data_IF_636979832362
#
_entry.id   IF_636979832362
#
_cell.length_a   1.000
_cell.length_b   1.000
_cell.length_c   1.000
_cell.angle_alpha   90.00
_cell.angle_beta   90.00
_cell.angle_gamma   90.00
#
_symmetry.space_group_name_H-M   'P 1'
#
loop_
_entity.id
_entity.type
_entity.pdbx_description
1 polymer ?
#
# COMPACT_ATOMS: atom_id res chain seq x y z
N UNK A 1 -3.68 -12.21 -10.10
CA UNK A 1 -2.34 -12.03 -10.21
C UNK A 1 -0.88 -12.31 -11.41
N UNK A 2 0.03 -11.53 -11.23
CA UNK A 2 0.77 -11.60 -12.18
C UNK A 2 2.58 -12.19 -11.68
N UNK A 3 3.61 -13.46 -11.78
CA UNK A 3 4.30 -13.44 -11.37
C UNK A 3 5.80 -12.83 -11.93
N UNK A 4 6.39 -12.32 -11.10
CA UNK A 4 7.75 -12.09 -11.87
C UNK A 4 8.93 -12.80 -11.91
N UNK A 5 9.80 -13.39 -12.98
CA UNK A 5 10.81 -13.83 -13.30
C UNK A 5 11.05 -15.48 -12.51
N UNK A 6 9.91 -15.89 -12.27
CA UNK A 6 10.01 -17.33 -11.36
C UNK A 6 9.90 -17.29 -10.09
N UNK A 7 10.02 -16.19 -9.76
CA UNK A 7 9.89 -15.81 -8.15
C UNK A 7 8.83 -16.09 -7.38
N UNK A 8 9.17 -16.45 -6.05
CA UNK A 8 7.61 -16.68 -5.31
C UNK A 8 7.28 -15.73 -4.56
N UNK A 9 5.72 -15.89 -4.43
CA UNK A 9 5.09 -15.57 -3.05
C UNK A 9 3.98 -16.33 -2.41
N UNK A 10 3.95 -16.19 -1.12
CA UNK A 10 3.19 -17.36 -0.34
C UNK A 10 2.90 -16.23 0.62
N UNK A 11 1.45 -16.57 1.19
CA UNK A 11 0.73 -15.94 2.43
C UNK A 11 1.25 -16.11 3.51
N UNK A 12 1.61 -15.13 4.46
CA UNK A 12 2.73 -14.50 5.63
C UNK A 12 3.84 -14.41 5.49
N UNK A 13 4.05 -13.75 3.95
CA UNK A 13 5.34 -13.52 3.50
C UNK A 13 5.38 -12.12 3.63
N UNK A 14 6.56 -11.05 4.77
CA UNK A 14 6.15 -10.01 4.28
C UNK A 14 7.06 -9.20 3.36
N UNK A 15 5.87 -8.30 2.44
CA UNK A 15 5.95 -7.43 1.68
C UNK A 15 6.11 -6.17 1.40
N UNK A 16 6.63 -5.57 0.57
CA UNK A 16 6.47 -3.75 0.79
C UNK A 16 4.91 -3.60 -0.64
N UNK A 17 3.99 -3.01 -0.25
CA UNK A 17 3.03 -2.82 -1.92
C UNK A 17 3.27 -1.42 -2.11
N UNK A 18 3.26 -0.88 -3.67
CA UNK A 18 3.35 -0.02 -3.79
C UNK A 18 2.59 0.33 -5.33
N UNK A 19 2.12 1.46 -5.45
CA UNK A 19 1.33 2.04 -6.63
C UNK A 19 2.40 1.58 -7.77
N UNK A 20 2.26 0.82 -8.86
CA UNK A 20 3.04 0.65 -10.16
C UNK A 20 3.31 2.22 -10.98
N UNK A 21 3.51 2.99 -11.08
CA UNK A 21 4.13 4.39 -11.84
C UNK A 21 3.53 3.93 -13.07
N UNK A 22 4.33 2.71 -13.96
CA UNK A 22 4.28 2.64 -14.95
C UNK A 22 2.88 1.67 -15.55
N UNK A 23 2.55 0.56 -14.55
CA UNK A 23 1.22 0.15 -15.10
C UNK A 23 0.13 0.93 -14.30
N UNK A 24 -0.88 1.36 -14.79
CA UNK A 24 -1.60 1.91 -14.35
C UNK A 24 -3.06 1.10 -13.57
N UNK A 25 -3.42 1.94 -11.95
CA UNK A 25 -4.11 0.74 -11.47
C UNK A 25 -3.72 -0.40 -10.65
N UNK A 26 -2.48 -0.48 -11.32
CA UNK A 26 -1.47 -2.01 -10.60
C UNK A 26 -0.78 -1.71 -9.29
N UNK A 27 -0.48 -2.51 -8.63
CA UNK A 27 0.69 -2.31 -7.09
C UNK A 27 1.64 -3.70 -7.90
N UNK A 28 2.81 -2.65 -7.60
CA UNK A 28 3.79 -3.86 -7.40
C UNK A 28 3.98 -4.60 -5.99
N UNK A 29 4.27 -5.73 -5.60
CA UNK A 29 4.54 -6.33 -4.64
C UNK A 29 5.91 -7.11 -5.10
N UNK A 30 6.82 -6.08 -3.42
CA UNK A 30 8.37 -6.32 -3.68
C UNK A 30 8.15 -6.87 -2.14
N UNK A 31 9.32 -8.26 -2.35
CA UNK A 31 9.72 -9.10 -1.23
C UNK A 31 10.91 -8.04 0.12
N UNK A 32 10.12 -8.12 0.94
CA UNK A 32 11.03 -6.90 1.95
C UNK A 32 12.62 -7.24 2.04
N UNK A 33 12.76 -8.56 2.12
CA UNK A 33 14.20 -8.99 2.60
C UNK A 33 14.73 -8.94 1.45
N UNK A 34 14.51 -9.33 0.15
CA UNK A 34 15.17 -9.09 -0.85
C UNK A 34 15.58 -8.09 -1.69
N UNK A 35 14.38 -7.39 -1.35
CA UNK A 35 14.23 -5.68 -2.37
C UNK A 35 13.75 -6.04 -3.95
N UNK A 36 13.16 -6.79 -3.88
CA UNK A 36 12.80 -7.58 -5.25
C UNK A 36 11.11 -7.43 -5.89
N UNK A 37 10.86 -7.47 -7.14
CA UNK A 37 9.47 -7.35 -7.13
C UNK A 37 9.36 -8.60 -7.30
N UNK A 38 8.22 -9.28 -6.83
CA UNK A 38 7.73 -10.77 -6.81
C UNK A 38 6.30 -11.15 -7.43
N UNK A 39 5.65 -10.11 -7.55
CA UNK A 39 4.42 -9.73 -8.56
C UNK A 39 3.87 -8.63 -8.86
N UNK A 40 3.09 -8.69 -9.84
CA UNK A 40 1.75 -7.42 -9.71
C UNK A 40 0.48 -7.76 -9.68
N UNK A 41 -0.48 -7.00 -8.98
CA UNK A 41 -1.29 -7.40 -8.39
C UNK A 41 -2.30 -6.22 -8.98
N UNK A 42 -3.85 -5.80 -8.95
CA UNK A 42 -4.62 -5.09 -9.05
C UNK A 42 -5.42 -4.78 -7.77
N UNK A 43 -5.12 -5.70 -6.86
CA UNK A 43 -5.74 -5.71 -5.24
C UNK A 43 -4.60 -6.36 -4.54
N UNK A 44 -4.70 -6.11 -3.37
CA UNK A 44 -3.95 -6.68 -2.27
C UNK A 44 -4.02 -7.01 -1.03
N UNK A 45 -4.49 -7.71 -0.26
CA UNK A 45 -4.62 -7.88 0.95
C UNK A 45 -3.54 -8.38 2.05
N UNK A 46 -3.17 -7.55 2.70
CA UNK A 46 -2.40 -7.60 3.75
C UNK A 46 -2.06 -7.54 5.61
N UNK A 47 -1.96 -8.10 6.36
CA UNK A 47 -2.26 -7.55 7.75
C UNK A 47 -0.86 -7.56 8.36
N UNK A 48 -0.88 -6.57 9.30
CA UNK A 48 -0.13 -6.09 10.22
C UNK A 48 0.63 -5.38 9.44
N UNK A 49 -0.05 -4.21 9.26
CA UNK A 49 0.39 -3.16 7.66
C UNK A 49 1.13 -1.85 8.83
N UNK A 50 2.16 -1.27 8.13
CA UNK A 50 3.06 0.08 8.47
C UNK A 50 3.20 0.70 7.29
N UNK A 51 2.30 1.74 7.35
CA UNK A 51 2.41 2.62 5.94
C UNK A 51 3.74 4.07 6.19
N UNK A 52 4.66 3.72 5.23
CA UNK A 52 5.67 4.36 5.00
C UNK A 52 5.88 5.09 3.92
N UNK A 53 6.19 6.59 4.45
CA UNK A 53 6.23 7.34 3.20
C UNK A 53 7.79 7.67 3.06
N UNK A 54 8.82 7.60 2.40
CA UNK A 54 10.37 7.81 2.34
C UNK A 54 10.24 9.42 2.00
N UNK A 55 10.43 10.23 3.40
CA UNK A 55 11.18 11.65 2.82
C UNK A 55 11.70 12.21 1.72
N UNK A 56 13.15 11.50 2.14
CA UNK A 56 14.13 12.11 0.55
C UNK A 56 13.11 11.32 -0.75
N UNK A 57 12.95 11.01 -1.24
CA UNK A 57 11.91 10.62 -2.43
C UNK A 57 10.75 11.78 -2.43
N UNK A 58 9.83 11.89 -1.51
CA UNK A 58 8.68 12.61 -0.90
C UNK A 58 9.28 14.08 -1.60
N UNK A 59 10.18 14.41 -1.11
CA UNK A 59 11.07 16.06 -1.73
C UNK A 59 11.32 16.22 -2.72
N UNK A 60 12.16 14.73 -3.48
CA UNK A 60 12.34 14.78 -4.73
C UNK A 60 11.12 14.91 -5.84
N UNK A 61 9.79 14.32 -5.16
CA UNK A 61 8.31 14.08 -5.89
C UNK A 61 8.35 16.22 -5.86
N UNK A 62 8.61 16.27 -4.94
CA UNK A 62 7.98 17.43 -4.61
C UNK A 62 9.07 18.76 -5.65
N UNK A 63 9.88 18.48 -5.64
CA UNK A 63 10.77 19.60 -6.08
C UNK A 63 10.82 18.88 -7.81
N UNK A 64 10.95 18.04 -7.70
CA UNK A 64 10.76 17.98 -9.37
C UNK A 64 9.24 17.96 -10.36
N UNK A 65 8.28 18.09 -9.26
CA UNK A 65 6.81 17.86 -9.68
C UNK A 65 6.55 16.74 -10.61
N UNK A 66 7.31 15.75 -10.31
CA UNK A 66 7.32 14.12 -10.81
C UNK A 66 7.35 13.13 -9.76
N UNK A 67 5.98 12.14 -10.44
CA UNK A 67 6.13 11.32 -9.57
C UNK A 67 6.98 10.11 -9.08
N UNK A 68 7.27 9.45 -8.45
CA UNK A 68 8.65 8.45 -7.99
C UNK A 68 7.77 7.51 -6.86
N UNK A 69 8.24 6.34 -7.04
CA UNK A 69 7.68 5.50 -5.90
C UNK A 69 8.45 5.71 -4.41
N UNK A 70 8.13 6.05 -3.14
CA UNK A 70 8.06 6.69 -2.26
C UNK A 70 7.30 5.57 -1.00
N UNK A 71 6.01 5.48 -1.51
CA UNK A 71 5.18 5.56 -0.34
C UNK A 71 4.65 3.78 -0.31
N UNK A 72 4.56 3.03 0.67
CA UNK A 72 4.31 1.87 0.74
C UNK A 72 3.52 1.24 1.75
N UNK A 73 2.93 0.60 1.63
CA UNK A 73 1.80 -0.44 3.10
C UNK A 73 2.68 -1.95 2.83
N UNK A 74 3.20 -2.01 3.95
CA UNK A 74 4.72 -2.93 4.69
C UNK A 74 3.58 -3.73 5.80
N UNK A 75 3.50 -5.17 5.17
CA UNK A 75 2.66 -5.88 6.38
C UNK A 75 2.95 -7.19 5.43
N UNK A 76 2.18 -8.37 6.09
CA UNK A 76 2.01 -9.72 5.90
C UNK A 76 1.19 -10.47 4.75
N UNK A 77 1.58 -10.84 3.52
CA UNK A 77 1.11 -10.78 1.94
C UNK A 77 -0.12 -12.22 2.74
N UNK A 78 -1.54 -11.85 2.34
CA UNK A 78 -2.25 -12.33 2.35
C UNK A 78 -3.00 -13.23 1.18
N UNK A 79 -3.43 -12.24 0.73
CA UNK A 79 -4.01 -12.44 -0.88
C UNK A 79 -4.21 -11.43 -1.97
N UNK A 80 -4.83 -11.45 -2.92
CA UNK A 80 -4.63 -10.60 -4.10
C UNK A 80 -5.72 -11.07 -5.40
N UNK A 81 -5.98 -9.93 -6.21
CA UNK A 81 -7.03 -9.63 -6.81
C UNK A 81 -8.31 -10.78 -6.42
N UNK A 82 -8.73 -10.73 -5.49
CA UNK A 82 -9.98 -10.80 -4.85
C UNK A 82 -10.85 -8.79 -4.54
N UNK A 83 -12.22 -9.39 -4.31
CA UNK A 83 -13.04 -8.39 -3.46
C UNK A 83 -12.70 -7.65 -2.42
N UNK A 84 -12.68 -6.59 -2.17
CA UNK A 84 -12.60 -5.78 -0.88
C UNK A 84 -13.54 -6.59 0.12
N UNK A 85 -12.94 -6.93 1.03
CA UNK A 85 -13.34 -7.50 2.84
C UNK A 85 -14.68 -6.78 3.03
N UNK A 86 -15.64 -7.24 3.53
CA UNK A 86 -16.55 -6.22 3.88
C UNK A 86 -16.95 -5.47 5.08
N UNK A 87 -16.04 -5.78 6.11
CA UNK A 87 -15.51 -5.12 7.25
C UNK A 87 -14.72 -4.04 7.04
N UNK A 88 -13.44 -4.14 5.63
CA UNK A 88 -13.06 -2.76 5.50
C UNK A 88 -13.36 -1.81 5.11
N UNK A 89 -14.03 -0.95 5.38
CA UNK A 89 -14.77 -0.04 5.56
C UNK A 89 -14.90 1.34 5.17
N UNK A 90 -13.66 1.72 5.48
CA UNK A 90 -12.68 3.37 6.03
C UNK A 90 -12.09 2.93 4.63
N UNK A 91 -11.43 4.46 4.27
CA UNK A 91 -10.76 4.64 2.65
C UNK A 91 -9.50 5.11 3.52
N UNK A 92 -8.59 5.51 3.16
CA UNK A 92 -7.52 6.01 3.26
C UNK A 92 -6.46 6.02 1.46
N UNK A 93 -5.97 7.40 1.86
CA UNK A 93 -4.81 7.95 0.62
C UNK A 93 -3.45 8.33 0.50
N UNK A 94 -3.08 8.56 -0.59
CA UNK A 94 -1.37 9.31 -0.04
C UNK A 94 -1.31 10.04 -1.62
N UNK A 95 -0.86 11.33 -1.84
CA UNK A 95 -0.98 12.32 -2.79
C UNK A 95 0.58 13.14 -1.95
N UNK A 96 1.61 12.76 -2.43
CA UNK A 96 2.94 13.37 -2.62
C UNK A 96 3.08 14.70 -2.72
N UNK A 97 1.64 15.63 -3.54
CA UNK A 97 1.74 17.13 -3.41
C UNK A 97 0.57 17.57 -2.62
N UNK A 98 -0.21 16.46 -1.32
CA UNK A 98 -0.83 16.72 -0.93
C UNK A 98 -0.37 16.97 0.76
N UNK A 99 -0.02 16.01 0.77
CA UNK A 99 -0.17 15.20 2.40
C UNK A 99 1.54 15.02 2.61
N UNK A 100 1.93 14.33 3.78
CA UNK A 100 3.24 14.09 4.20
C UNK A 100 2.84 12.67 4.16
N UNK A 101 2.01 12.29 4.78
CA UNK A 101 1.14 10.95 5.25
C UNK A 101 0.50 9.78 4.41
N UNK A 102 0.19 8.39 4.54
CA UNK A 102 -1.25 8.35 4.36
C UNK A 102 -2.23 8.68 5.58
N UNK A 103 -3.75 9.01 4.75
CA UNK A 103 -4.32 9.89 5.81
C UNK A 103 -6.02 9.23 5.28
N UNK A 104 -6.62 9.03 6.20
CA UNK A 104 -8.16 8.77 5.93
C UNK A 104 -8.80 10.06 5.49
N UNK A 105 -9.52 9.40 4.21
CA UNK A 105 -10.09 10.58 3.56
C UNK A 105 -11.39 11.31 4.13
N UNK A 106 -11.91 10.40 5.36
CA UNK A 106 -13.18 11.64 6.00
C UNK A 106 -12.43 12.53 6.86
N UNK A 107 -11.57 11.80 8.02
CA UNK A 107 -10.65 12.60 9.23
C UNK A 107 -9.79 13.48 8.64
N UNK A 108 -8.87 12.79 7.27
CA UNK A 108 -7.35 13.62 7.12
C UNK A 108 -6.59 13.29 8.04
N UNK A 109 -7.05 12.77 9.12
CA UNK A 109 -5.72 12.11 10.10
C UNK A 109 -4.74 11.24 9.38
N UNK A 110 -3.43 11.71 9.88
CA UNK A 110 -2.63 10.17 9.31
C UNK A 110 -3.01 8.77 9.78
N UNK A 111 -3.03 7.63 8.96
CA UNK A 111 -2.51 6.58 9.31
C UNK A 111 -0.82 6.19 9.00
N UNK A 112 -0.79 5.72 10.14
CA UNK A 112 0.40 5.06 10.40
C UNK A 112 0.55 3.42 10.41
N UNK A 113 -0.61 2.86 11.14
CA UNK A 113 -0.43 1.44 10.85
C UNK A 113 -2.08 0.87 11.06
N UNK A 114 -2.05 -0.72 10.66
CA UNK A 114 -3.70 -0.68 10.61
C UNK A 114 -3.36 -2.26 10.61
N UNK A 115 -4.36 -3.25 11.49
CA UNK A 115 -4.39 -4.48 11.43
C UNK A 115 -4.79 -5.38 9.98
N UNK A 116 -4.71 -4.41 9.47
CA UNK A 116 -5.51 -5.35 7.99
C UNK A 116 -5.60 -4.12 6.91
N UNK A 117 -5.57 -4.07 5.74
CA UNK A 117 -5.29 -3.39 4.46
C UNK A 117 -5.50 -4.37 3.46
N UNK A 118 -6.47 -3.93 2.46
CA UNK A 118 -7.03 -3.82 1.49
C UNK A 118 -6.79 -2.82 0.29
N UNK A 119 -5.37 -2.77 -0.83
CA UNK A 119 -5.12 -1.77 -1.34
C UNK A 119 -5.97 -2.03 -2.73
N UNK A 120 -6.35 -1.21 -3.45
CA UNK A 120 -7.36 -1.25 -4.70
C UNK A 120 -7.00 0.14 -5.60
N UNK A 121 -7.23 0.50 -6.46
CA UNK A 121 -7.78 1.54 -7.08
C UNK A 121 -6.77 2.23 -6.62
N UNK A 122 -5.67 2.65 -6.13
CA UNK A 122 -4.83 3.60 -5.95
C UNK A 122 -5.37 3.89 -4.28
N UNK A 123 -5.87 3.21 -3.71
CA UNK A 123 -7.04 3.49 -2.03
C UNK A 123 -6.07 2.34 -1.64
N UNK A 124 -6.53 2.77 -0.04
CA UNK A 124 -6.05 1.86 1.03
C UNK A 124 -7.75 1.53 1.48
N UNK A 125 -8.03 0.36 1.35
CA UNK A 125 -9.08 0.01 2.53
C UNK A 125 -9.12 -0.80 4.13
N UNK A 126 -9.56 -0.47 5.30
CA UNK A 126 -9.33 -0.47 6.29
C UNK A 126 -10.24 -0.35 7.05
N UNK A 127 -9.81 -1.16 8.66
CA UNK A 127 -11.16 -0.78 9.28
C UNK A 127 -10.55 -0.14 10.65
N UNK A 128 -11.33 1.32 11.03
CA UNK A 128 -10.89 1.71 11.75
C UNK A 128 -11.09 0.72 13.14
N UNK A 129 -10.06 1.11 14.11
CA UNK A 129 -10.44 0.72 15.47
C UNK A 129 -11.27 1.53 16.27
N UNK A 130 -12.81 0.65 16.24
CA UNK A 130 -13.50 1.70 17.10
C UNK A 130 -13.15 1.86 18.60
N UNK A 131 -12.57 3.20 18.72
CA UNK A 131 -12.27 3.34 19.94
C UNK A 131 -13.24 3.84 21.36
N UNK A 132 -13.71 2.13 22.09
CA UNK A 132 -14.34 2.53 23.16
C UNK A 132 -14.21 4.47 23.40
N UNK A 133 -15.09 5.15 23.40
CA UNK A 133 -15.29 6.56 23.72
C UNK A 133 -15.95 6.49 25.25
#
# INVERSE_FOLDING_TARGET
MEMVKNRTLVPGQKVRVYLNLNMMGRFSIQDFKTGLVVAYAESVLLNEVEFRVRKSGQEKARKEKCRNVHAFAIGSFVSSNHDCPLELSSTGYYNPFKVDHFVDEESHLPIFETENVFCFQKRVYYKKEEGLF
#
